data_IF_269486502376
#
_entry.id   IF_269486502376
#
_cell.length_a   1.000
_cell.length_b   1.000
_cell.length_c   1.000
_cell.angle_alpha   90.00
_cell.angle_beta   90.00
_cell.angle_gamma   90.00
#
_symmetry.space_group_name_H-M   'P 1'
#
loop_
_entity.id
_entity.type
_entity.pdbx_description
1 polymer ?
#
# COMPACT_ATOMS: atom_id res chain seq x y z
N UNK A 1 -19.06 -13.51 -21.49
CA UNK A 1 -17.61 -13.68 -21.34
C UNK A 1 -16.64 -13.35 -22.00
N UNK A 2 -16.80 -12.63 -23.11
CA UNK A 2 -15.65 -12.39 -24.23
C UNK A 2 -15.04 -10.96 -23.71
N UNK A 3 -16.55 -10.18 -23.37
CA UNK A 3 -14.97 -8.51 -23.15
C UNK A 3 -14.60 -8.87 -22.14
N UNK A 4 -15.13 -9.06 -21.00
CA UNK A 4 -13.95 -9.63 -19.72
C UNK A 4 -12.66 -10.00 -20.05
N UNK A 5 -12.77 -11.37 -20.74
CA UNK A 5 -11.51 -11.59 -21.58
C UNK A 5 -10.30 -10.74 -22.05
N UNK A 6 -10.97 -9.75 -22.77
CA UNK A 6 -10.35 -8.87 -23.42
C UNK A 6 -9.75 -7.60 -22.50
N UNK A 7 -10.49 -7.50 -21.39
CA UNK A 7 -9.97 -6.63 -20.36
C UNK A 7 -8.75 -7.13 -19.67
N UNK A 8 -9.15 -8.20 -18.88
CA UNK A 8 -8.24 -9.30 -18.78
C UNK A 8 -6.40 -9.25 -19.73
N UNK A 9 -6.68 -9.73 -20.68
CA UNK A 9 -5.60 -9.57 -21.99
C UNK A 9 -5.37 -8.36 -22.06
N UNK A 10 -5.78 -7.39 -22.26
CA UNK A 10 -5.16 -5.79 -22.35
C UNK A 10 -4.39 -4.92 -21.17
N UNK A 11 -4.94 -5.87 -19.58
CA UNK A 11 -4.43 -5.48 -18.64
C UNK A 11 -4.69 -4.47 -17.81
N UNK A 12 -6.44 -4.41 -18.31
CA UNK A 12 -7.55 -2.85 -17.87
C UNK A 12 -7.81 -3.68 -16.47
N UNK A 13 -8.13 -5.37 -16.26
CA UNK A 13 -8.34 -6.04 -15.23
C UNK A 13 -7.20 -7.08 -14.60
N UNK A 14 -6.00 -6.28 -13.37
CA UNK A 14 -4.93 -6.84 -12.84
C UNK A 14 -5.47 -8.09 -11.92
N UNK A 15 -7.03 -8.33 -11.64
CA UNK A 15 -7.00 -9.45 -10.64
C UNK A 15 -8.46 -8.91 -10.31
N UNK A 16 -8.81 -10.19 -9.39
CA UNK A 16 -10.18 -10.05 -8.93
C UNK A 16 -9.92 -10.20 -7.15
N UNK A 17 -10.40 -9.89 -6.50
CA UNK A 17 -10.40 -9.84 -4.87
C UNK A 17 -11.97 -9.53 -3.91
N UNK A 18 -12.07 -10.45 -3.13
CA UNK A 18 -13.11 -10.19 -2.53
C UNK A 18 -13.23 -9.30 -1.29
N UNK A 19 -14.13 -8.06 -1.42
CA UNK A 19 -14.45 -7.35 -0.32
C UNK A 19 -14.30 -7.42 0.97
N UNK A 20 -13.43 -7.41 2.38
CA UNK A 20 -13.59 -8.14 3.31
C UNK A 20 -13.62 -7.37 4.62
N UNK A 21 -14.72 -7.67 5.53
CA UNK A 21 -14.57 -7.07 6.72
C UNK A 21 -13.07 -7.24 7.58
N UNK A 22 -11.96 -6.80 7.69
CA UNK A 22 -11.07 -6.17 8.47
C UNK A 22 -11.02 -6.79 9.72
N UNK A 23 -11.85 -5.91 10.35
CA UNK A 23 -12.25 -6.71 12.46
C UNK A 23 -12.85 -7.72 12.28
N UNK A 24 -13.74 -8.43 11.11
CA UNK A 24 -14.42 -9.64 11.38
C UNK A 24 -13.01 -10.65 10.93
N UNK A 25 -12.52 -10.45 10.40
CA UNK A 25 -11.08 -11.09 10.15
C UNK A 25 -10.16 -11.14 11.84
N UNK A 26 -10.73 -10.11 12.54
CA UNK A 26 -9.41 -9.64 14.10
C UNK A 26 -8.08 -8.98 13.35
N UNK A 27 -8.58 -8.33 12.30
CA UNK A 27 -7.23 -7.08 11.82
C UNK A 27 -7.83 -5.83 12.94
N UNK A 28 -7.44 -5.45 13.45
CA UNK A 28 -8.07 -4.20 14.29
C UNK A 28 -7.22 -3.14 14.54
N UNK A 29 -5.42 -3.50 13.69
CA UNK A 29 -4.72 -2.17 13.96
C UNK A 29 -4.50 -2.00 12.45
N UNK A 30 -4.31 -0.81 11.76
CA UNK A 30 -4.17 0.29 10.88
C UNK A 30 -3.51 0.74 10.74
N UNK A 31 -2.09 1.18 10.32
CA UNK A 31 -1.07 2.35 10.47
C UNK A 31 -0.30 2.81 9.00
N UNK A 32 -0.37 4.14 8.82
CA UNK A 32 0.44 4.49 8.19
C UNK A 32 2.07 4.90 8.20
N UNK A 33 3.00 4.27 7.46
CA UNK A 33 4.55 4.11 8.03
C UNK A 33 5.09 5.42 6.91
N UNK A 34 5.86 6.42 7.69
CA UNK A 34 6.58 6.93 6.69
C UNK A 34 8.22 6.44 6.89
N UNK A 35 8.31 6.25 6.06
CA UNK A 35 10.01 5.58 6.14
C UNK A 35 11.04 6.51 5.36
N UNK A 36 12.17 7.11 5.75
CA UNK A 36 13.10 8.10 5.38
C UNK A 36 14.55 7.01 5.28
N UNK A 37 14.94 6.88 4.03
CA UNK A 37 16.09 6.05 3.92
C UNK A 37 17.40 6.72 4.21
N UNK A 38 18.31 6.73 4.12
CA UNK A 38 20.09 6.62 4.58
C UNK A 38 20.51 7.51 2.71
N UNK A 39 20.05 6.46 1.77
CA UNK A 39 20.54 6.45 0.43
C UNK A 39 19.09 6.26 -0.56
N UNK A 40 18.99 7.32 -1.72
CA UNK A 40 17.75 7.36 -2.37
C UNK A 40 18.78 6.83 -3.81
N UNK A 41 19.59 6.31 -3.80
CA UNK A 41 19.82 5.57 -5.25
C UNK A 41 19.16 4.53 -5.46
N UNK A 42 18.69 4.57 -6.71
CA UNK A 42 17.86 3.41 -7.15
C UNK A 42 18.09 2.11 -6.77
N UNK A 43 19.11 1.78 -6.87
CA UNK A 43 19.46 0.52 -6.14
C UNK A 43 18.72 0.15 -5.00
N UNK A 44 19.23 1.09 -3.79
CA UNK A 44 18.59 1.13 -2.47
C UNK A 44 17.35 1.25 -2.17
N UNK A 45 16.42 2.06 -3.25
CA UNK A 45 15.00 2.02 -3.44
C UNK A 45 14.32 0.83 -3.95
N UNK A 46 15.09 0.13 -4.63
CA UNK A 46 14.22 -0.82 -5.25
C UNK A 46 14.63 -2.37 -4.47
N UNK A 47 15.62 -1.98 -3.53
CA UNK A 47 15.84 -2.95 -2.69
C UNK A 47 14.99 -3.16 -1.07
N UNK A 48 14.50 -1.94 -0.89
CA UNK A 48 13.44 -1.55 -0.01
C UNK A 48 12.01 -1.94 -0.67
N UNK A 49 12.15 -1.41 -1.85
CA UNK A 49 10.49 -1.68 -2.32
C UNK A 49 10.33 -3.76 -2.67
N UNK A 50 11.37 -4.43 -3.10
CA UNK A 50 11.55 -5.43 -2.88
C UNK A 50 11.26 -6.03 -1.54
N UNK A 51 11.56 -5.94 -0.47
CA UNK A 51 11.31 -6.16 1.19
C UNK A 51 10.09 -5.98 1.28
N UNK A 52 9.51 -4.76 0.74
CA UNK A 52 8.35 -4.37 1.23
C UNK A 52 7.36 -4.99 0.88
N UNK A 53 7.33 -5.70 -0.38
CA UNK A 53 6.53 -6.80 -1.26
C UNK A 53 6.28 -7.78 -0.26
N UNK A 54 7.67 -8.80 0.64
CA UNK A 54 7.67 -10.03 1.26
C UNK A 54 6.76 -9.62 2.31
N UNK A 55 6.81 -8.08 3.05
CA UNK A 55 6.19 -8.19 3.96
C UNK A 55 4.41 -8.44 4.11
N UNK A 56 4.03 -9.65 5.22
CA UNK A 56 2.90 -9.78 4.89
C UNK A 56 1.94 -8.60 5.48
N UNK A 57 2.33 -7.74 6.66
CA UNK A 57 1.73 -6.75 7.41
C UNK A 57 1.36 -5.59 6.17
N UNK A 58 2.01 -5.26 5.09
CA UNK A 58 2.41 -4.13 4.77
C UNK A 58 1.30 -4.51 2.91
N UNK A 59 0.24 -3.44 3.17
CA UNK A 59 -0.43 -4.20 2.10
C UNK A 59 -0.38 -2.83 1.00
N UNK A 60 0.18 -1.78 1.13
CA UNK A 60 0.53 -0.97 0.58
C UNK A 60 2.09 0.07 0.69
N UNK A 61 3.00 -0.13 -0.30
CA UNK A 61 3.95 0.66 -0.57
C UNK A 61 4.13 1.76 -1.56
N UNK A 62 4.56 3.20 -1.29
CA UNK A 62 4.58 3.97 -2.59
C UNK A 62 5.49 4.85 -2.11
N UNK A 63 6.44 4.93 -2.93
CA UNK A 63 7.29 5.89 -3.51
C UNK A 63 7.10 7.44 -3.48
N UNK A 64 7.28 8.09 -2.71
CA UNK A 64 7.34 9.38 -2.56
C UNK A 64 8.31 10.47 -3.14
N UNK A 65 7.83 11.52 -3.50
CA UNK A 65 8.43 12.56 -3.63
C UNK A 65 8.57 14.00 -2.53
N UNK A 66 9.48 13.84 -1.76
CA UNK A 66 9.71 14.81 -0.69
C UNK A 66 10.70 14.51 0.14
N UNK A 67 10.20 14.63 1.55
CA UNK A 67 10.79 14.56 3.02
C UNK A 67 10.70 13.11 3.72
N UNK A 68 10.35 12.11 3.11
CA UNK A 68 9.97 10.97 3.10
C UNK A 68 9.80 10.23 1.72
N UNK A 69 10.82 8.78 1.36
CA UNK A 69 10.91 8.22 0.65
C UNK A 69 9.87 7.38 0.64
N UNK A 70 9.18 6.27 1.38
CA UNK A 70 7.92 5.64 1.18
C UNK A 70 6.42 6.18 2.34
N UNK A 71 5.42 5.83 2.08
CA UNK A 71 4.75 5.74 2.40
C UNK A 71 3.92 4.15 2.79
N UNK A 72 4.33 3.20 3.91
CA UNK A 72 3.26 2.17 3.70
C UNK A 72 2.05 2.09 4.72
N UNK A 73 1.47 1.48 4.14
CA UNK A 73 -0.20 1.47 4.55
C UNK A 73 -0.16 -0.51 4.98
N UNK A 74 0.23 -0.24 6.79
CA UNK A 74 -0.10 -1.87 7.19
C UNK A 74 -1.51 -1.92 8.10
N UNK A 75 -1.30 -3.42 7.88
CA UNK A 75 -2.70 -3.32 8.21
C UNK A 75 -2.03 -5.02 8.97
N UNK A 76 -2.38 -5.01 10.59
CA UNK A 76 -2.16 -6.15 11.57
C UNK A 76 -2.94 -6.65 12.34
N UNK A 77 -3.07 -7.63 13.12
CA UNK A 77 -4.02 -7.65 14.19
C UNK A 77 -4.58 -6.90 15.05
N UNK A 78 -3.23 -6.47 15.82
CA UNK A 78 -2.95 -6.01 17.21
C UNK A 78 -1.32 -5.18 16.66
N UNK A 79 -1.49 -4.09 18.02
CA UNK A 79 -0.44 -3.08 18.06
C UNK A 79 0.69 -4.24 18.65
N UNK A 80 0.49 -5.62 19.41
CA UNK A 80 2.20 -5.97 19.79
C UNK A 80 2.46 -5.93 18.01
N UNK A 81 1.70 -7.25 17.18
CA UNK A 81 2.30 -8.05 16.32
C UNK A 81 2.76 -6.61 15.25
N UNK A 82 2.12 -5.38 15.35
CA UNK A 82 2.71 -4.15 14.26
C UNK A 82 4.38 -4.17 14.95
N UNK A 83 4.23 -4.04 16.53
CA UNK A 83 5.15 -3.49 17.77
C UNK A 83 6.22 -4.16 16.72
N UNK A 84 5.94 -5.87 16.69
CA UNK A 84 7.17 -6.69 16.41
C UNK A 84 7.45 -6.51 15.41
N UNK A 85 7.12 -6.42 14.32
CA UNK A 85 7.26 -5.96 12.94
C UNK A 85 8.03 -4.39 12.41
N UNK A 86 7.69 -4.25 13.38
CA UNK A 86 8.37 -2.51 13.59
C UNK A 86 9.78 -2.55 13.80
N UNK A 87 9.83 -3.22 14.99
CA UNK A 87 11.08 -3.32 15.60
C UNK A 87 11.65 -4.69 15.64
N UNK A 88 11.52 -5.49 15.10
CA UNK A 88 11.83 -6.81 14.30
C UNK A 88 12.37 -6.39 13.01
N UNK A 89 11.61 -5.77 12.27
CA UNK A 89 11.82 -6.18 10.28
C UNK A 89 11.97 -4.87 10.04
N UNK A 90 11.72 -3.91 10.05
CA UNK A 90 11.36 -2.64 9.42
C UNK A 90 12.60 -1.58 9.92
N UNK A 91 12.33 -1.14 11.16
CA UNK A 91 13.83 -0.61 11.87
C UNK A 91 15.14 -1.10 11.34
N UNK A 92 15.35 -2.37 11.30
CA UNK A 92 16.41 -3.01 11.34
C UNK A 92 16.32 -3.51 9.75
N UNK A 93 15.74 -3.47 8.96
CA UNK A 93 16.13 -3.57 7.42
C UNK A 93 17.25 -2.22 7.16
N UNK A 94 18.04 -2.63 6.68
CA UNK A 94 19.60 -2.07 5.43
C UNK A 94 18.83 -0.84 4.93
N UNK A 95 19.58 0.55 5.23
CA UNK A 95 19.28 1.92 4.80
C UNK A 95 18.16 2.41 5.20
N UNK A 96 17.59 1.47 6.26
CA UNK A 96 16.12 2.47 6.42
C UNK A 96 16.82 3.97 7.61
N UNK A 97 16.22 5.12 7.65
CA UNK A 97 17.25 5.94 8.14
C UNK A 97 16.19 6.53 9.43
N UNK A 98 15.18 6.49 8.99
CA UNK A 98 13.90 7.02 10.19
C UNK A 98 12.83 6.39 10.30
N UNK A 99 11.74 6.51 10.71
CA UNK A 99 10.62 5.88 10.65
C UNK A 99 10.04 6.38 11.48
N UNK A 100 8.21 6.89 10.76
CA UNK A 100 7.01 7.83 11.46
C UNK A 100 6.00 7.09 11.16
N UNK A 101 5.11 7.09 12.36
CA UNK A 101 3.56 5.76 12.06
C UNK A 101 3.08 6.66 12.57
N UNK A 102 1.38 6.47 11.65
CA UNK A 102 0.68 7.08 12.48
C UNK A 102 -0.76 6.20 12.28
N UNK A 103 -1.31 5.69 13.45
CA UNK A 103 -2.33 4.53 13.67
C UNK A 103 -3.93 5.32 13.19
N UNK A 104 -4.52 4.64 12.58
CA UNK A 104 -5.74 5.10 12.19
C UNK A 104 -6.74 5.02 13.55
N UNK A 105 -7.54 5.61 13.31
CA UNK A 105 -8.41 6.08 14.30
C UNK A 105 -9.58 5.32 13.56
N UNK A 106 -10.16 6.33 12.75
CA UNK A 106 -11.44 5.59 11.87
C UNK A 106 -11.13 5.91 10.00
N UNK A 107 -11.37 4.77 9.34
CA UNK A 107 -11.47 4.65 7.76
C UNK A 107 -13.06 5.72 7.52
N UNK A 108 -12.97 7.00 6.93
CA UNK A 108 -14.13 7.19 6.48
C UNK A 108 -14.64 6.90 5.09
N UNK A 109 -13.85 6.28 4.49
CA UNK A 109 -13.39 5.93 2.93
C UNK A 109 -12.50 5.29 2.52
N UNK A 110 -12.93 4.02 1.73
CA UNK A 110 -11.39 3.48 1.14
C UNK A 110 -12.29 2.74 0.17
N UNK A 111 -12.44 3.03 -1.00
CA UNK A 111 -13.03 2.44 -2.57
C UNK A 111 -11.68 1.69 -2.86
N UNK A 112 -12.06 0.50 -3.79
CA UNK A 112 -10.86 -0.26 -4.48
C UNK A 112 -10.95 0.58 -6.08
N UNK A 113 -10.19 0.52 -6.57
CA UNK A 113 -9.82 0.85 -8.06
C UNK A 113 -10.02 2.55 -8.32
N UNK A 114 -10.22 2.90 -9.70
CA UNK A 114 -10.05 4.44 -10.14
C UNK A 114 -11.53 4.93 -10.20
N UNK A 115 -11.77 6.15 -10.16
CA UNK A 115 -13.07 6.86 -10.36
C UNK A 115 -13.58 6.70 -11.50
N UNK A 116 -14.28 5.92 -12.17
CA UNK A 116 -15.18 5.36 -13.20
C UNK A 116 -15.64 6.58 -13.79
N UNK A 117 -16.17 7.77 -13.07
CA UNK A 117 -17.41 8.73 -13.52
C UNK A 117 -16.40 9.72 -14.04
N UNK A 118 -15.33 9.86 -13.37
CA UNK A 118 -14.06 10.94 -14.13
C UNK A 118 -13.95 10.14 -15.27
N UNK A 119 -13.63 9.49 -15.38
CA UNK A 119 -13.16 8.47 -16.62
C UNK A 119 -13.91 8.95 -17.99
N UNK A 120 -15.52 8.69 -17.44
CA UNK A 120 -16.43 8.60 -18.72
C UNK A 120 -16.57 10.05 -19.04
N UNK A 121 -16.87 11.07 -18.07
CA UNK A 121 -16.92 12.39 -17.85
C UNK A 121 -15.93 13.07 -19.24
N UNK A 122 -14.31 12.76 -19.00
CA UNK A 122 -13.26 12.61 -19.75
C UNK A 122 -13.56 12.45 -21.37
N UNK A 123 -14.08 11.47 -21.36
CA UNK A 123 -13.97 10.69 -22.87
C UNK A 123 -15.22 11.67 -23.60
N UNK A 124 -16.09 12.00 -22.81
CA UNK A 124 -17.51 12.41 -23.17
C UNK A 124 -16.72 14.13 -24.08
N UNK A 125 -16.00 15.08 -23.33
CA UNK A 125 -15.24 16.03 -23.73
C UNK A 125 -14.44 15.60 -25.09
N UNK A 126 -14.03 14.47 -25.37
CA UNK A 126 -12.95 14.00 -26.37
C UNK A 126 -13.80 14.28 -27.36
N UNK A 127 -14.82 13.53 -27.54
CA UNK A 127 -15.89 13.30 -28.50
C UNK A 127 -16.52 14.22 -29.33
#
# INVERSE_FOLDING_TARGET
>A
MRRVRVLEEQGYIQGYHADVDSRALGFEVQVFVMVGLQSQAETDLSTFEGRCRQWPLVRECHMLNGEVDFILKCVAPDLSTFQSFLTGDLLTAPNVASVKTSLVIRGAKDEPGVPFDVLEERLSRSA
#
